data_IF_202788865487
#
_entry.id   IF_202788865487
#
_cell.length_a   1.000
_cell.length_b   1.000
_cell.length_c   1.000
_cell.angle_alpha   90.00
_cell.angle_beta   90.00
_cell.angle_gamma   90.00
#
_symmetry.space_group_name_H-M   'P 1'
#
loop_
_entity.id
_entity.type
_entity.pdbx_description
1 polymer ?
#
# COMPACT_ATOMS: atom_id res chain seq x y z
N UNK A 1 -10.70 -0.96 -2.08
CA UNK A 1 -10.75 -0.11 -0.80
C UNK A 1 -9.13 0.10 -0.13
N UNK A 2 -8.52 -1.18 -0.85
CA UNK A 2 -7.02 -0.98 -0.32
C UNK A 2 -6.37 0.04 -0.90
N UNK A 3 -6.67 0.20 -2.48
CA UNK A 3 -5.83 1.82 -3.03
C UNK A 3 -5.99 3.21 -2.18
N UNK A 4 -7.34 3.27 -1.93
CA UNK A 4 -7.54 4.08 -0.58
C UNK A 4 -6.71 4.36 0.27
N UNK A 5 -7.26 3.04 1.20
CA UNK A 5 -6.53 3.25 2.43
C UNK A 5 -4.63 3.44 2.32
N UNK A 6 -3.73 2.94 1.58
CA UNK A 6 -2.37 2.81 0.60
C UNK A 6 -2.48 4.63 0.66
N UNK A 7 -3.30 5.30 -0.24
CA UNK A 7 -3.29 6.32 -0.49
C UNK A 7 -2.93 7.57 0.63
N UNK A 8 -4.55 7.25 1.62
CA UNK A 8 -4.76 7.83 2.80
C UNK A 8 -3.32 7.96 3.24
N UNK A 9 -3.18 6.61 3.32
CA UNK A 9 -1.77 5.84 4.63
C UNK A 9 -0.27 7.33 4.07
N UNK A 10 0.24 7.35 2.64
CA UNK A 10 0.88 7.81 2.02
C UNK A 10 1.03 9.19 2.09
N UNK A 11 -0.04 9.71 2.07
CA UNK A 11 -0.91 10.88 2.16
C UNK A 11 -0.25 11.91 3.41
N UNK A 12 -0.78 11.12 4.47
CA UNK A 12 -0.78 11.27 6.30
C UNK A 12 0.98 10.88 6.11
N UNK A 13 1.57 10.26 6.41
CA UNK A 13 2.72 9.62 6.75
C UNK A 13 3.88 10.63 5.83
N UNK A 14 3.79 10.46 4.85
CA UNK A 14 4.72 10.91 4.02
C UNK A 14 5.00 12.08 3.13
N UNK A 15 3.43 13.11 3.63
CA UNK A 15 2.48 14.03 3.42
C UNK A 15 3.09 14.05 1.62
N UNK A 16 2.55 13.05 0.95
CA UNK A 16 2.21 13.16 -0.50
C UNK A 16 1.25 14.17 -1.18
N UNK A 17 1.20 14.75 -1.67
CA UNK A 17 0.53 15.32 -2.93
C UNK A 17 -0.93 14.19 -3.30
N UNK A 18 -2.21 14.33 -2.66
CA UNK A 18 -2.68 13.71 -3.09
C UNK A 18 -2.90 13.64 -4.55
N UNK A 19 -2.76 14.91 -5.78
CA UNK A 19 -2.81 15.36 -6.74
C UNK A 19 -2.24 13.80 -7.03
N UNK A 20 -0.64 13.91 -7.14
CA UNK A 20 0.23 12.53 -7.89
C UNK A 20 -0.53 10.94 -8.27
N UNK A 21 -1.59 10.86 -7.30
CA UNK A 21 -2.51 9.87 -6.88
C UNK A 21 -3.30 9.83 -8.33
N UNK A 22 -3.78 11.20 -8.83
CA UNK A 22 -4.63 11.10 -10.21
C UNK A 22 -3.63 11.39 -11.25
N UNK A 23 -2.84 10.86 -11.42
CA UNK A 23 -1.95 10.27 -12.40
C UNK A 23 -1.97 8.73 -12.77
N UNK A 24 -2.23 8.46 -14.36
CA UNK A 24 -2.79 7.31 -13.90
C UNK A 24 -1.57 5.94 -14.47
N UNK A 25 -0.14 6.95 -14.51
CA UNK A 25 1.38 6.51 -14.25
C UNK A 25 2.07 6.53 -13.85
N UNK A 26 0.99 6.82 -12.13
CA UNK A 26 1.82 6.89 -11.09
C UNK A 26 2.84 6.00 -11.12
N UNK A 27 4.43 5.76 -10.60
CA UNK A 27 4.95 4.75 -10.30
C UNK A 27 5.49 4.96 -8.73
N UNK A 28 5.35 3.68 -8.01
CA UNK A 28 5.59 3.69 -6.32
C UNK A 28 6.92 5.10 -6.35
N UNK A 29 8.10 4.56 -6.87
CA UNK A 29 9.33 5.63 -7.17
C UNK A 29 9.01 6.82 -7.22
N UNK A 30 8.08 7.23 -8.06
CA UNK A 30 7.28 8.92 -7.75
C UNK A 30 6.62 9.02 -6.64
N UNK A 31 6.49 8.42 -5.61
CA UNK A 31 5.83 8.92 -4.39
C UNK A 31 6.88 9.62 -3.70
N UNK A 32 8.05 9.77 -4.65
CA UNK A 32 9.06 10.07 -3.75
C UNK A 32 9.51 9.33 -1.66
N UNK A 33 9.12 8.21 -1.69
CA UNK A 33 9.21 7.28 -1.08
C UNK A 33 10.81 6.81 -0.92
N UNK A 34 11.40 7.14 0.53
CA UNK A 34 12.83 6.67 0.49
C UNK A 34 12.69 5.06 0.43
N UNK A 35 13.78 4.20 0.61
CA UNK A 35 13.69 2.77 0.92
C UNK A 35 13.21 2.58 2.65
N UNK A 36 13.04 3.38 3.24
CA UNK A 36 12.55 3.15 4.52
C UNK A 36 10.81 3.66 4.56
N UNK A 37 10.76 4.21 3.86
CA UNK A 37 9.59 5.04 3.61
C UNK A 37 8.26 3.74 2.87
N UNK A 38 8.93 2.73 2.09
CA UNK A 38 8.42 1.97 1.07
C UNK A 38 8.37 0.38 2.29
N UNK A 39 9.00 0.82 2.73
CA UNK A 39 9.24 -0.83 3.59
C UNK A 39 8.38 -0.51 4.93
N UNK A 40 7.69 1.08 5.55
CA UNK A 40 7.46 1.51 6.44
C UNK A 40 5.86 1.20 5.73
N UNK A 41 5.55 1.31 4.53
CA UNK A 41 4.22 1.10 4.49
C UNK A 41 3.80 0.02 3.39
N UNK A 42 4.65 -0.53 3.29
CA UNK A 42 4.64 -2.03 3.66
C UNK A 42 4.07 -3.12 4.38
N UNK A 43 5.07 -2.47 5.36
CA UNK A 43 3.96 -3.23 6.90
C UNK A 43 2.97 -3.02 7.56
N UNK A 44 2.61 -1.67 7.35
CA UNK A 44 1.48 -1.25 7.19
C UNK A 44 0.25 -2.40 7.27
N UNK A 45 -0.13 -1.96 5.70
CA UNK A 45 -0.58 -2.96 4.91
C UNK A 45 -0.59 -4.12 5.29
N UNK A 46 0.87 -4.70 5.51
CA UNK A 46 0.61 -6.41 5.72
C UNK A 46 0.31 -6.31 7.49
N UNK A 47 0.29 -5.53 8.42
CA UNK A 47 -0.18 -6.15 9.24
C UNK A 47 -1.93 -5.23 9.24
N UNK A 48 -2.05 -4.21 8.69
CA UNK A 48 -3.54 -4.27 8.75
C UNK A 48 -4.31 -5.32 8.14
N UNK A 49 -3.95 -5.79 7.28
CA UNK A 49 -4.52 -7.34 6.37
C UNK A 49 -4.08 -8.60 7.00
N UNK A 50 -3.42 -8.91 7.47
CA UNK A 50 -2.57 -9.95 8.11
C UNK A 50 -1.92 -10.54 6.88
N UNK A 51 -1.11 -10.27 5.94
CA UNK A 51 -0.30 -10.68 5.14
C UNK A 51 0.64 -10.83 4.64
N UNK A 52 1.79 -11.29 4.30
CA UNK A 52 3.26 -10.97 4.07
C UNK A 52 3.59 -10.57 2.42
N UNK A 53 4.47 -9.82 2.27
CA UNK A 53 4.87 -9.95 0.85
C UNK A 53 6.51 -10.62 0.85
N UNK A 54 6.88 -11.22 -0.04
CA UNK A 54 8.05 -12.21 -0.56
C UNK A 54 8.89 -11.32 -0.62
N UNK A 55 8.80 -10.40 -1.70
CA UNK A 55 9.53 -9.17 -2.12
C UNK A 55 8.74 -8.00 -2.20
N UNK A 56 9.08 -7.14 -1.18
CA UNK A 56 8.83 -5.67 -0.71
C UNK A 56 9.27 -4.67 -2.04
N UNK A 57 10.39 -5.12 -2.71
CA UNK A 57 11.36 -4.00 -3.63
C UNK A 57 11.07 -4.50 -4.81
N UNK A 58 10.39 -5.25 -5.38
CA UNK A 58 9.45 -5.24 -6.53
C UNK A 58 8.58 -4.16 -6.74
N UNK A 59 7.82 -3.90 -5.83
CA UNK A 59 7.09 -2.86 -5.86
C UNK A 59 7.61 -1.18 -6.40
N UNK A 60 8.45 -0.87 -5.79
CA UNK A 60 9.40 0.01 -6.21
C UNK A 60 9.43 0.28 -7.67
N UNK A 61 9.89 -0.44 -8.16
CA UNK A 61 9.51 -0.20 -9.79
C UNK A 61 8.69 -0.59 -10.62
N UNK A 62 7.28 -0.78 -10.20
CA UNK A 62 5.77 -0.91 -10.31
C UNK A 62 4.80 0.55 -10.47
N UNK A 63 4.18 0.24 -11.27
CA UNK A 63 3.23 1.42 -11.47
C UNK A 63 2.28 1.61 -9.47
N UNK A 64 1.59 2.04 -8.79
CA UNK A 64 1.27 2.60 -7.74
C UNK A 64 -0.11 1.29 -8.11
N UNK A 65 -0.90 1.19 -8.90
CA UNK A 65 -2.23 0.78 -9.36
C UNK A 65 -1.97 -1.00 -9.53
N UNK A 66 -0.55 -1.02 -10.23
CA UNK A 66 -0.46 -2.77 -10.26
C UNK A 66 0.18 -3.29 -8.49
N UNK A 67 0.70 -2.55 -7.56
CA UNK A 67 0.93 -2.41 -6.73
C UNK A 67 0.29 -3.09 -5.86
N UNK A 68 -1.02 -1.80 -5.95
CA UNK A 68 -2.24 -2.41 -4.90
C UNK A 68 -2.90 -3.65 -5.60
N UNK A 69 -3.14 -3.79 -7.04
CA UNK A 69 -3.58 -4.88 -7.41
C UNK A 69 -2.72 -6.51 -7.07
N UNK A 70 -1.38 -6.29 -7.49
CA UNK A 70 -0.64 -7.34 -6.77
C UNK A 70 -1.02 -8.02 -5.47
N UNK A 71 -1.24 -6.73 -4.56
CA UNK A 71 -1.40 -6.66 -2.84
C UNK A 71 -2.53 -7.19 -2.50
N UNK A 72 -4.21 -6.71 -3.44
CA UNK A 72 -5.18 -7.19 -3.10
C UNK A 72 -5.37 -8.96 -3.42
N UNK A 73 -4.71 -9.21 -4.63
CA UNK A 73 -4.33 -10.37 -4.73
C UNK A 73 -3.75 -11.52 -3.93
N UNK A 74 -2.80 -10.99 -3.40
CA UNK A 74 -2.17 -11.45 -2.29
C UNK A 74 -3.10 -11.80 -1.14
N UNK A 75 -3.86 -10.41 -0.30
CA UNK A 75 -4.91 -10.58 0.56
C UNK A 75 -5.89 -11.47 0.16
N UNK A 76 -6.37 -11.41 -1.18
CA UNK A 76 -7.37 -12.73 -1.39
C UNK A 76 -6.90 -14.07 -1.21
N UNK A 77 -5.76 -14.35 -1.23
CA UNK A 77 -5.28 -15.65 -1.77
C UNK A 77 -4.99 -16.15 -0.39
N UNK A 78 -4.22 -15.46 0.39
CA UNK A 78 -4.30 -15.41 2.02
C UNK A 78 -5.38 -16.13 2.85
N UNK A 79 -6.41 -14.84 2.47
CA UNK A 79 -8.54 -14.48 3.09
C UNK A 79 -9.23 -15.54 2.21
N UNK A 80 -8.49 -16.65 1.58
CA UNK A 80 -9.80 -17.53 0.88
C UNK A 80 -10.83 -16.73 -0.11
N UNK A 81 -10.32 -15.97 -0.87
CA UNK A 81 -10.85 -15.05 -1.74
C UNK A 81 -11.33 -14.05 -1.53
N UNK A 82 -11.07 -13.93 -0.37
CA UNK A 82 -12.01 -12.58 0.42
C UNK A 82 -10.83 -11.21 0.13
N UNK A 83 -11.09 -10.26 0.55
CA UNK A 83 -10.38 -8.98 0.99
C UNK A 83 -11.10 -9.01 2.56
N UNK A 84 -10.23 -9.25 3.76
CA UNK A 84 -11.01 -8.75 4.96
C UNK A 84 -10.56 -7.29 5.18
N UNK A 85 -12.00 -6.65 6.26
CA UNK A 85 -11.64 -5.54 6.71
C UNK A 85 -10.16 -5.29 7.27
N UNK A 86 -9.73 -4.10 6.95
CA UNK A 86 -8.37 -3.93 7.63
C UNK A 86 -8.78 -3.50 8.83
N UNK A 87 -7.67 -4.33 10.22
CA UNK A 87 -7.50 -4.25 11.25
C UNK A 87 -7.81 -2.89 11.63
N UNK A 88 -8.50 -2.21 12.34
CA UNK A 88 -8.67 -1.42 12.91
C UNK A 88 -7.08 -0.40 12.94
N UNK A 89 -6.90 0.47 12.11
CA UNK A 89 -5.61 1.51 12.25
C UNK A 89 -5.97 1.79 13.39
N UNK A 90 -4.85 1.95 15.09
CA UNK A 90 -5.00 1.82 16.39
C UNK A 90 -5.26 3.38 16.45
N UNK A 91 -6.55 3.59 16.53
CA UNK A 91 -7.06 4.88 16.81
C UNK A 91 -5.83 5.53 17.69
N UNK A 92 -4.96 6.72 17.15
CA UNK A 92 -4.83 7.13 18.23
C UNK A 92 -5.80 8.57 18.66
N UNK A 93 -6.13 8.06 19.77
CA UNK A 93 -6.91 9.03 20.62
C UNK A 93 -6.26 9.93 21.30
#
# INVERSE_FOLDING_TARGET
>A
MLRQIIKDFVIRQFSVDAAVFDRPDLMVADLGLDSLGVVEMLFEVEDLYGFQVDDPARYAGMRFDDMVADMEATIRAANNGLIPEPASLPGKA
#
